data_IF_251713007243
#
_entry.id   IF_251713007243
#
_cell.length_a   1.000
_cell.length_b   1.000
_cell.length_c   1.000
_cell.angle_alpha   90.00
_cell.angle_beta   90.00
_cell.angle_gamma   90.00
#
_symmetry.space_group_name_H-M   'P 1'
#
loop_
_entity.id
_entity.type
_entity.pdbx_description
1 polymer ?
#
# COMPACT_ATOMS: atom_id res chain seq x y z
N UNK A 1 8.54 4.49 -42.37
CA UNK A 1 8.49 4.06 -41.11
C UNK A 1 9.72 4.47 -40.74
N UNK A 2 9.66 5.73 -39.73
CA UNK A 2 10.92 5.68 -39.40
C UNK A 2 11.33 5.11 -38.11
N UNK A 3 12.62 4.41 -38.35
CA UNK A 3 13.06 3.79 -36.92
C UNK A 3 12.47 5.13 -35.66
N UNK A 4 12.06 4.80 -34.90
CA UNK A 4 11.45 5.07 -33.62
C UNK A 4 12.69 5.35 -32.65
N UNK A 5 13.30 6.34 -32.60
CA UNK A 5 14.73 5.94 -31.89
C UNK A 5 14.68 5.65 -30.29
N UNK A 6 14.99 4.19 -30.52
CA UNK A 6 14.86 3.69 -29.09
C UNK A 6 15.48 4.44 -27.57
N UNK A 7 15.02 5.39 -27.04
CA UNK A 7 15.60 6.65 -26.05
C UNK A 7 15.37 5.99 -24.40
N UNK A 8 15.77 5.89 -23.60
CA UNK A 8 15.10 5.94 -22.00
C UNK A 8 13.91 6.38 -21.77
N UNK A 9 13.39 7.31 -22.45
CA UNK A 9 11.66 7.55 -21.85
C UNK A 9 10.62 6.67 -22.95
N UNK A 10 11.12 6.18 -24.46
CA UNK A 10 10.80 5.22 -24.71
C UNK A 10 10.47 3.74 -23.69
N UNK A 11 11.72 3.58 -23.69
CA UNK A 11 12.22 2.42 -22.99
C UNK A 11 11.18 2.24 -21.58
N UNK A 12 10.78 3.40 -21.21
CA UNK A 12 10.22 3.34 -19.49
C UNK A 12 9.02 3.16 -20.32
N UNK A 13 8.27 4.09 -21.27
CA UNK A 13 6.62 3.99 -21.70
C UNK A 13 6.62 2.51 -21.83
N UNK A 14 7.59 1.60 -22.62
CA UNK A 14 7.58 -0.25 -22.73
C UNK A 14 7.22 -0.55 -21.38
N UNK A 15 8.39 -0.43 -20.73
CA UNK A 15 8.19 -1.27 -19.38
C UNK A 15 7.35 -0.94 -18.65
N UNK A 16 6.27 0.47 -18.56
CA UNK A 16 5.20 0.57 -18.10
C UNK A 16 3.95 -0.35 -18.61
N UNK A 17 4.00 -0.19 -19.60
CA UNK A 17 2.76 -1.27 -20.93
C UNK A 17 3.18 -2.90 -20.02
N UNK A 18 4.37 -3.28 -19.82
CA UNK A 18 4.70 -4.63 -19.96
C UNK A 18 4.23 -4.93 -18.01
N UNK A 19 4.86 -4.11 -17.54
CA UNK A 19 4.09 -3.87 -16.52
C UNK A 19 2.59 -4.46 -16.10
N UNK A 20 2.10 -3.21 -16.53
CA UNK A 20 0.53 -2.90 -16.65
C UNK A 20 0.11 -3.90 -17.27
N UNK A 21 0.31 -5.30 -18.45
CA UNK A 21 -0.03 -5.80 -18.95
C UNK A 21 -0.22 -7.27 -17.67
N UNK A 22 1.50 -7.45 -16.99
CA UNK A 22 1.46 -8.49 -16.31
C UNK A 22 0.32 -8.23 -15.15
N UNK A 23 0.84 -7.35 -14.68
CA UNK A 23 0.44 -6.78 -13.19
C UNK A 23 -0.80 -5.95 -13.22
N UNK A 24 -2.20 -6.90 -12.90
CA UNK A 24 -3.23 -6.59 -12.60
C UNK A 24 -3.58 -5.52 -11.09
N UNK A 25 -3.04 -5.38 -10.18
CA UNK A 25 -2.24 -4.48 -8.99
C UNK A 25 -2.70 -3.12 -9.64
N UNK A 26 -1.32 -3.05 -10.22
CA UNK A 26 -0.70 -1.96 -11.19
C UNK A 26 -1.25 -1.37 -11.94
N UNK A 27 -1.95 -2.30 -13.13
CA UNK A 27 -3.26 -1.74 -14.19
C UNK A 27 -4.41 -1.38 -13.24
N UNK A 28 -4.79 -1.82 -11.79
CA UNK A 28 -5.97 -1.12 -11.35
C UNK A 28 -5.67 -0.03 -10.90
N UNK A 29 -4.37 0.37 -10.39
CA UNK A 29 -3.84 1.44 -9.46
C UNK A 29 -4.13 2.26 -10.21
N UNK A 30 -3.33 2.61 -11.59
CA UNK A 30 -3.25 3.29 -13.13
C UNK A 30 -4.30 3.69 -13.41
N UNK A 31 -5.07 2.86 -12.90
CA UNK A 31 -7.11 2.83 -13.89
C UNK A 31 -6.91 2.37 -15.09
N UNK A 32 -6.37 1.12 -15.62
CA UNK A 32 -6.42 0.53 -17.17
C UNK A 32 -6.59 -0.30 -16.67
N UNK A 33 -7.29 -1.32 -17.96
CA UNK A 33 -7.65 -2.72 -18.29
C UNK A 33 -9.09 -2.90 -17.32
N UNK A 34 -9.97 -1.59 -17.02
CA UNK A 34 -10.87 -1.60 -16.48
C UNK A 34 -11.84 -3.07 -16.02
N UNK A 35 -11.86 -3.86 -17.29
CA UNK A 35 -12.44 -5.07 -17.40
C UNK A 35 -11.88 -6.30 -16.92
N UNK A 36 -10.44 -5.80 -16.57
CA UNK A 36 -9.83 -7.32 -16.15
C UNK A 36 -9.87 -7.45 -14.77
N UNK A 37 -10.37 -9.03 -14.67
CA UNK A 37 -10.90 -9.69 -13.60
C UNK A 37 -9.82 -10.66 -12.77
N UNK A 38 -8.31 -10.88 -13.55
CA UNK A 38 -7.87 -11.21 -12.81
C UNK A 38 -6.87 -11.29 -11.20
N UNK A 39 -6.37 -11.62 -10.16
CA UNK A 39 -5.55 -11.25 -9.40
C UNK A 39 -4.12 -11.49 -9.52
N UNK A 40 -3.16 -10.66 -9.15
CA UNK A 40 -1.49 -10.39 -8.76
C UNK A 40 -1.36 -12.15 -8.87
N UNK A 41 -0.48 -12.48 -9.81
CA UNK A 41 0.05 -13.79 -9.43
C UNK A 41 1.22 -14.08 -8.48
N UNK A 42 0.91 -14.29 -7.28
CA UNK A 42 1.90 -14.37 -6.14
C UNK A 42 2.56 -15.43 -6.05
N UNK A 43 2.68 -16.39 -7.21
CA UNK A 43 3.69 -17.57 -7.87
C UNK A 43 5.12 -17.63 -7.84
N UNK A 44 5.88 -18.17 -7.34
CA UNK A 44 7.57 -17.99 -8.14
C UNK A 44 7.56 -17.66 -9.16
N UNK A 45 6.63 -18.06 -9.91
CA UNK A 45 6.62 -17.92 -11.51
C UNK A 45 6.49 -16.44 -11.84
N UNK A 46 5.23 -16.09 -11.38
CA UNK A 46 5.08 -14.80 -11.35
C UNK A 46 5.89 -13.99 -10.52
N UNK A 47 6.68 -13.65 -9.85
CA UNK A 47 7.89 -13.02 -9.39
C UNK A 47 9.26 -12.55 -10.56
N UNK A 48 9.06 -14.03 -10.81
CA UNK A 48 10.28 -14.37 -11.61
C UNK A 48 9.69 -13.73 -13.24
N UNK A 49 8.31 -13.52 -13.60
CA UNK A 49 7.88 -12.69 -14.60
C UNK A 49 7.90 -11.14 -14.66
N UNK A 50 7.92 -10.35 -13.36
CA UNK A 50 8.18 -9.43 -13.15
C UNK A 50 9.94 -9.25 -13.03
N UNK A 51 10.84 -10.13 -12.33
CA UNK A 51 12.05 -9.64 -12.74
C UNK A 51 12.97 -9.85 -13.78
N UNK A 52 11.99 -10.50 -15.22
CA UNK A 52 12.50 -11.01 -16.39
C UNK A 52 11.82 -9.38 -17.34
N UNK A 53 10.57 -9.16 -17.01
CA UNK A 53 10.39 -7.80 -17.29
C UNK A 53 11.32 -6.58 -17.19
N UNK A 54 11.80 -6.86 -15.84
CA UNK A 54 12.91 -5.54 -15.72
C UNK A 54 14.13 -6.00 -15.79
N UNK A 55 14.78 -7.26 -15.90
CA UNK A 55 15.40 -7.24 -16.48
C UNK A 55 15.77 -7.08 -18.22
N UNK A 56 15.08 -7.35 -19.17
CA UNK A 56 14.94 -6.74 -20.03
C UNK A 56 14.83 -5.09 -20.43
N UNK A 57 14.26 -4.41 -19.40
CA UNK A 57 14.03 -3.41 -19.74
C UNK A 57 15.33 -2.41 -19.25
N UNK A 58 16.01 -3.10 -18.47
CA UNK A 58 17.82 -2.70 -17.99
C UNK A 58 18.70 -3.19 -19.20
N UNK A 59 18.39 -4.26 -20.11
CA UNK A 59 19.45 -4.44 -21.54
C UNK A 59 19.07 -3.47 -21.65
N UNK A 60 17.45 -3.05 -22.56
CA UNK A 60 17.59 -2.12 -23.16
C UNK A 60 17.83 -0.91 -22.90
N UNK A 61 18.25 -0.08 -21.75
CA UNK A 61 18.17 0.89 -21.40
C UNK A 61 19.69 0.96 -21.42
N UNK A 62 20.52 -0.38 -21.24
CA UNK A 62 22.39 -0.44 -21.43
C UNK A 62 22.56 -0.05 -22.71
N UNK A 63 21.72 -1.12 -23.40
CA UNK A 63 21.80 -0.83 -24.77
C UNK A 63 21.44 0.57 -25.68
N UNK A 64 20.94 1.48 -25.17
CA UNK A 64 20.19 2.65 -25.87
C UNK A 64 21.30 3.36 -25.78
N UNK A 65 21.68 4.22 -26.84
CA UNK A 65 22.77 5.60 -27.14
C UNK A 65 22.56 6.64 -25.91
N UNK A 66 23.47 6.87 -25.72
CA UNK A 66 23.72 7.83 -25.15
C UNK A 66 23.13 9.31 -25.33
N UNK A 67 22.04 10.21 -24.59
CA UNK A 67 21.57 11.29 -24.97
C UNK A 67 22.23 12.81 -24.01
N UNK A 68 22.07 13.42 -25.02
CA UNK A 68 22.35 14.80 -24.54
C UNK A 68 21.28 15.41 -23.63
N UNK A 69 19.81 15.22 -24.34
CA UNK A 69 19.11 15.94 -23.24
C UNK A 69 18.49 15.72 -21.98
N UNK A 70 18.62 16.10 -21.14
CA UNK A 70 18.73 16.21 -19.81
C UNK A 70 17.73 15.42 -18.92
N UNK A 71 16.29 15.55 -19.85
CA UNK A 71 15.45 14.71 -19.69
C UNK A 71 15.55 13.20 -19.96
N UNK A 72 16.00 12.49 -20.72
CA UNK A 72 16.59 11.31 -20.64
C UNK A 72 17.52 11.02 -20.60
N UNK A 73 18.43 11.74 -19.82
CA UNK A 73 19.63 11.57 -18.88
C UNK A 73 18.94 10.85 -17.36
N UNK A 74 17.81 11.68 -16.92
CA UNK A 74 17.09 11.79 -15.85
C UNK A 74 16.46 10.66 -15.87
N UNK A 75 15.38 10.15 -17.03
CA UNK A 75 14.94 9.27 -17.03
C UNK A 75 15.43 7.82 -17.01
N UNK A 76 16.80 8.10 -17.91
CA UNK A 76 17.95 6.89 -17.68
C UNK A 76 18.22 6.74 -16.52
N UNK A 77 18.61 7.63 -15.43
CA UNK A 77 19.19 7.64 -14.12
C UNK A 77 18.37 6.99 -13.36
N UNK A 78 16.99 7.27 -13.12
CA UNK A 78 15.88 7.14 -12.63
C UNK A 78 15.39 5.47 -13.05
N UNK A 79 15.29 5.30 -14.03
CA UNK A 79 15.13 3.60 -14.50
C UNK A 79 15.69 2.53 -14.22
N UNK A 80 16.58 3.17 -14.49
CA UNK A 80 18.26 2.05 -13.81
C UNK A 80 17.95 1.81 -12.39
N UNK A 81 18.04 3.13 -11.60
CA UNK A 81 18.59 2.81 -10.14
C UNK A 81 17.05 2.12 -9.72
N UNK A 82 15.98 1.83 -10.49
CA UNK A 82 14.47 1.11 -9.81
C UNK A 82 14.72 -0.03 -10.44
N UNK A 83 15.18 -0.78 -11.24
CA UNK A 83 15.73 -1.83 -11.83
C UNK A 83 16.35 -2.48 -11.40
N UNK A 84 17.31 -1.94 -11.28
CA UNK A 84 18.32 -2.68 -10.32
C UNK A 84 17.97 -2.88 -8.88
N UNK A 85 17.66 -2.11 -8.15
CA UNK A 85 17.20 -1.76 -6.70
C UNK A 85 15.90 -2.96 -6.68
N UNK A 86 15.18 -3.86 -7.70
CA UNK A 86 14.44 -5.00 -7.81
C UNK A 86 14.70 -5.31 -7.50
N UNK A 87 15.75 -5.89 -8.87
CA UNK A 87 15.95 -7.21 -8.87
C UNK A 87 17.05 -7.55 -8.15
N UNK A 88 18.13 -6.81 -7.32
CA UNK A 88 18.93 -7.08 -5.97
C UNK A 88 17.80 -7.33 -4.88
N UNK A 89 16.28 -7.18 -4.86
CA UNK A 89 15.57 -7.72 -3.66
C UNK A 89 15.29 -9.23 -4.20
N UNK A 90 14.98 -9.17 -5.28
CA UNK A 90 14.60 -10.90 -6.09
C UNK A 90 15.30 -11.35 -6.36
N UNK A 91 17.12 -11.32 -6.92
CA UNK A 91 18.45 -11.88 -6.66
C UNK A 91 18.55 -12.81 -5.37
N UNK A 92 17.97 -11.54 -4.23
CA UNK A 92 18.08 -12.76 -3.09
C UNK A 92 17.34 -13.24 -2.52
N UNK A 93 16.29 -13.55 -2.80
CA UNK A 93 14.73 -14.08 -2.59
C UNK A 93 13.74 -13.75 -1.29
N UNK A 94 14.02 -12.49 -1.68
CA UNK A 94 13.22 -11.62 -0.64
C UNK A 94 11.47 -12.00 -1.13
N UNK A 95 11.18 -12.03 -2.16
CA UNK A 95 9.92 -12.48 -2.72
C UNK A 95 9.64 -14.32 -1.68
N UNK A 96 10.27 -14.65 -1.67
CA UNK A 96 9.93 -16.09 -0.73
C UNK A 96 9.31 -15.65 0.88
N UNK A 97 9.92 -14.40 1.30
CA UNK A 97 9.90 -14.21 2.79
C UNK A 97 9.42 -12.75 2.81
N UNK A 98 8.18 -12.56 2.31
CA UNK A 98 7.81 -11.04 2.42
C UNK A 98 6.47 -11.42 3.09
N UNK A 99 6.00 -12.13 3.92
CA UNK A 99 5.33 -11.71 4.93
C UNK A 99 5.20 -10.81 6.25
N UNK A 100 4.39 -10.05 6.06
CA UNK A 100 4.26 -8.73 7.75
C UNK A 100 3.29 -8.21 6.96
N UNK A 101 2.82 -7.37 8.61
CA UNK A 101 1.43 -6.44 8.45
C UNK A 101 1.29 -5.72 7.96
N UNK A 102 2.29 -5.20 7.32
CA UNK A 102 2.27 -3.95 6.17
C UNK A 102 2.94 -4.10 5.09
N UNK A 103 2.15 -4.17 3.75
CA UNK A 103 2.77 -3.96 2.77
C UNK A 103 3.26 -5.22 2.14
N UNK A 104 2.67 -6.35 2.64
CA UNK A 104 3.05 -7.76 2.16
C UNK A 104 2.09 -8.07 0.97
N UNK A 105 2.92 -9.25 0.10
CA UNK A 105 1.69 -9.74 -1.19
C UNK A 105 0.81 -10.27 -0.84
N UNK A 106 0.51 -10.65 0.43
CA UNK A 106 -1.37 -10.71 0.67
C UNK A 106 -2.14 -10.05 0.74
N UNK A 107 -1.45 -8.53 1.10
CA UNK A 107 -2.47 -7.58 1.26
C UNK A 107 -2.88 -7.13 -0.23
N UNK A 108 -2.29 -7.88 -1.36
CA UNK A 108 -2.85 -7.21 -2.86
C UNK A 108 -3.77 -7.88 -3.16
N UNK A 109 -4.20 -8.50 -2.40
CA UNK A 109 -5.14 -9.67 -3.38
C UNK A 109 -6.85 -9.26 -2.62
N UNK A 110 -6.52 -7.98 -1.54
CA UNK A 110 -7.64 -7.05 -1.21
C UNK A 110 -7.69 -5.88 -1.48
N UNK A 111 -6.06 -4.98 -1.72
CA UNK A 111 -6.22 -3.57 -1.87
C UNK A 111 -6.59 -3.44 -3.11
N UNK A 112 -6.39 -4.41 -4.44
CA UNK A 112 -6.52 -3.92 -5.67
C UNK A 112 -8.25 -3.99 -6.14
N UNK A 113 -9.04 -4.31 -4.95
CA UNK A 113 -10.50 -3.90 -5.21
C UNK A 113 -10.81 -2.03 -4.81
N UNK A 114 -10.06 -1.85 -3.89
CA UNK A 114 -10.12 -0.16 -3.53
C UNK A 114 -9.68 0.62 -4.79
N UNK A 115 -8.97 0.29 -6.01
CA UNK A 115 -8.60 1.25 -6.99
C UNK A 115 -9.77 0.92 -8.10
N UNK A 116 -10.52 -0.35 -7.90
CA UNK A 116 -11.87 -0.50 -9.29
C UNK A 116 -12.59 0.45 -8.70
N UNK A 117 -13.35 0.52 -9.90
CA UNK A 117 -14.99 1.20 -10.13
C UNK A 117 -15.97 -0.10 -9.49
N UNK A 118 -16.78 0.88 -8.74
CA UNK A 118 -17.98 0.10 -8.33
C UNK A 118 -19.38 0.85 -8.79
N UNK A 119 -19.51 1.24 -9.71
CA UNK A 119 -20.36 1.47 -10.39
C UNK A 119 -21.46 1.39 -11.23
N UNK A 120 -20.83 0.68 -12.13
CA UNK A 120 -21.83 -0.50 -13.40
C UNK A 120 -21.40 -1.66 -12.84
N UNK A 121 -22.76 -2.26 -13.76
CA UNK A 121 -22.88 -4.30 -13.71
C UNK A 121 -21.38 -4.50 -14.51
N UNK A 122 -20.80 -3.73 -14.96
CA UNK A 122 -19.61 -4.39 -15.62
C UNK A 122 -18.16 -4.14 -15.08
N UNK A 123 -18.31 -3.26 -14.18
CA UNK A 123 -17.64 -3.02 -12.75
C UNK A 123 -17.45 -4.04 -11.75
N UNK A 124 -18.87 -4.55 -11.57
CA UNK A 124 -19.28 -5.35 -10.53
C UNK A 124 -18.97 -6.99 -11.33
N UNK A 125 -19.06 -7.10 -12.24
CA UNK A 125 -18.44 -8.41 -12.93
C UNK A 125 -17.23 -8.68 -13.11
N UNK A 126 -16.56 -7.74 -12.87
CA UNK A 126 -14.59 -7.70 -12.64
C UNK A 126 -14.52 -8.08 -11.70
N UNK A 127 -15.08 -7.05 -10.51
CA UNK A 127 -15.14 -7.70 -8.79
C UNK A 127 -15.34 -9.26 -9.13
N UNK A 128 -16.11 -9.94 -9.25
CA UNK A 128 -16.83 -10.75 -8.99
C UNK A 128 -15.92 -12.00 -9.86
N UNK A 129 -15.30 -11.88 -11.18
CA UNK A 129 -14.00 -12.27 -11.61
C UNK A 129 -12.61 -12.44 -10.86
N UNK A 130 -12.30 -11.15 -10.42
CA UNK A 130 -11.23 -11.10 -9.28
C UNK A 130 -11.59 -11.96 -7.95
N UNK A 131 -12.72 -12.13 -7.37
CA UNK A 131 -12.97 -12.78 -6.25
C UNK A 131 -13.24 -14.14 -6.44
N UNK A 132 -13.39 -14.23 -7.86
CA UNK A 132 -13.29 -16.21 -7.96
C UNK A 132 -11.88 -16.71 -8.06
N UNK A 133 -11.23 -15.55 -9.43
CA UNK A 133 -9.60 -15.82 -8.96
C UNK A 133 -8.74 -15.78 -7.60
N UNK A 134 -9.48 -15.13 -6.83
CA UNK A 134 -8.39 -14.79 -5.70
C UNK A 134 -7.71 -15.95 -4.78
N UNK A 135 -8.25 -17.34 -4.68
CA UNK A 135 -8.25 -18.80 -4.32
C UNK A 135 -6.79 -19.38 -4.99
N UNK A 136 -6.96 -19.02 -6.44
CA UNK A 136 -5.10 -19.02 -7.31
C UNK A 136 -4.22 -18.26 -6.74
N UNK A 137 -4.49 -16.93 -6.75
CA UNK A 137 -3.46 -16.13 -6.00
C UNK A 137 -2.49 -16.65 -4.64
N UNK A 138 -3.83 -17.09 -3.66
CA UNK A 138 -3.17 -17.61 -2.34
C UNK A 138 -2.66 -18.87 -2.50
N UNK A 139 -3.16 -19.90 -3.56
CA UNK A 139 -2.42 -21.01 -3.52
C UNK A 139 -0.84 -21.11 -4.22
N UNK A 140 -0.56 -19.81 -5.46
CA UNK A 140 0.33 -19.03 -5.71
C UNK A 140 1.14 -18.50 -4.62
N UNK A 141 0.96 -18.14 -3.64
CA UNK A 141 1.50 -17.43 -2.81
C UNK A 141 1.50 -18.23 -1.51
N UNK A 142 0.93 -19.49 -1.40
CA UNK A 142 1.38 -20.38 -0.87
C UNK A 142 2.64 -21.46 -1.03
N UNK A 143 2.83 -21.28 -2.20
CA UNK A 143 4.07 -22.36 -3.48
C UNK A 143 4.88 -21.25 -2.63
N UNK A 144 4.93 -19.76 -3.41
CA UNK A 144 6.21 -18.72 -2.48
C UNK A 144 6.82 -19.08 -1.63
N UNK A 145 5.84 -19.19 -0.49
CA UNK A 145 6.30 -19.24 0.97
C UNK A 145 6.67 -20.85 1.38
N UNK A 146 6.26 -21.73 1.02
CA UNK A 146 6.67 -23.23 0.74
C UNK A 146 8.35 -22.96 0.44
N UNK A 147 8.47 -22.57 -0.92
CA UNK A 147 9.92 -22.44 -1.46
C UNK A 147 10.68 -21.61 -0.11
N UNK A 148 10.30 -20.64 0.46
CA UNK A 148 10.86 -19.99 1.19
C UNK A 148 11.31 -21.04 2.69
N UNK A 149 10.29 -21.82 2.90
CA UNK A 149 10.26 -22.66 3.73
C UNK A 149 11.75 -23.60 3.49
N UNK A 150 11.66 -23.98 2.68
CA UNK A 150 13.04 -25.22 1.73
C UNK A 150 13.99 -24.64 1.50
N UNK A 151 14.36 -23.30 1.48
CA UNK A 151 15.51 -22.43 1.17
C UNK A 151 15.87 -21.78 2.48
N UNK A 152 14.98 -22.02 3.36
CA UNK A 152 15.57 -21.65 4.64
C UNK A 152 15.49 -19.58 4.76
N UNK A 153 14.74 -19.67 3.99
CA UNK A 153 14.42 -18.08 3.67
C UNK A 153 12.61 -17.77 4.57
N UNK A 154 12.63 -17.37 5.65
CA UNK A 154 11.74 -17.42 6.68
C UNK A 154 11.29 -15.50 7.02
N UNK A 155 9.99 -15.10 7.36
CA UNK A 155 9.74 -14.06 8.06
C UNK A 155 9.86 -14.32 9.53
N UNK A 156 9.63 -13.44 10.20
CA UNK A 156 10.25 -13.82 11.92
C UNK A 156 8.78 -13.82 12.15
N UNK A 157 8.89 -15.12 13.52
CA UNK A 157 6.97 -15.40 14.14
C UNK A 157 6.59 -14.41 14.17
N UNK A 158 6.73 -13.19 14.78
CA UNK A 158 6.01 -12.27 14.80
C UNK A 158 4.78 -11.32 13.83
N UNK A 159 5.52 -11.48 12.35
CA UNK A 159 5.13 -11.21 11.22
C UNK A 159 4.06 -12.25 10.48
N UNK A 160 4.25 -13.43 11.09
CA UNK A 160 3.84 -14.31 10.70
C UNK A 160 2.37 -14.30 11.66
N UNK A 161 2.47 -14.32 13.14
CA UNK A 161 1.59 -14.12 13.72
C UNK A 161 0.26 -12.76 13.28
N UNK A 162 0.93 -11.96 13.27
CA UNK A 162 0.53 -10.81 12.71
C UNK A 162 -0.30 -10.24 11.70
N UNK A 163 0.22 -11.32 11.20
CA UNK A 163 -0.62 -11.61 9.44
C UNK A 163 -1.83 -12.18 9.74
N UNK A 164 -1.70 -13.75 10.48
CA UNK A 164 -2.70 -14.48 10.90
C UNK A 164 -3.72 -13.77 11.38
N UNK A 165 -3.76 -12.89 12.08
CA UNK A 165 -4.48 -12.31 12.98
C UNK A 165 -5.43 -11.13 11.88
N UNK A 166 -4.43 -10.57 10.82
CA UNK A 166 -4.96 -9.54 10.02
C UNK A 166 -6.39 -10.33 9.16
N UNK A 167 -5.84 -11.54 8.74
CA UNK A 167 -6.60 -12.33 7.86
C UNK A 167 -7.65 -12.78 8.51
N UNK A 168 -7.50 -13.01 9.80
CA UNK A 168 -8.87 -13.91 10.70
C UNK A 168 -9.95 -12.25 10.67
N UNK A 169 -9.32 -10.92 10.81
CA UNK A 169 -10.23 -9.84 10.62
C UNK A 169 -10.92 -9.78 9.31
N UNK A 170 -9.89 -10.67 7.96
CA UNK A 170 -10.86 -10.48 6.51
C UNK A 170 -12.04 -11.46 6.27
N UNK A 171 -11.65 -12.46 7.22
CA UNK A 171 -12.77 -13.41 7.23
C UNK A 171 -13.79 -13.23 8.13
N UNK A 172 -13.87 -12.42 8.87
CA UNK A 172 -15.26 -11.95 10.14
C UNK A 172 -14.83 -12.49 11.22
N UNK A 173 -13.81 -13.10 11.78
CA UNK A 173 -13.57 -13.94 13.02
C UNK A 173 -12.50 -13.56 13.71
N UNK A 174 -12.68 -12.26 13.62
CA UNK A 174 -12.21 -11.18 14.94
C UNK A 174 -12.88 -11.52 15.60
N UNK A 175 -12.40 -11.28 17.19
CA UNK A 175 -12.96 -11.35 18.12
C UNK A 175 -12.58 -10.09 18.81
N UNK A 176 -13.19 -9.04 19.69
CA UNK A 176 -13.27 -8.10 20.31
C UNK A 176 -12.72 -6.86 19.57
N UNK A 177 -12.22 -5.27 20.21
CA UNK A 177 -12.10 -4.34 19.47
C UNK A 177 -12.13 -4.10 17.96
N UNK A 178 -11.54 -5.30 17.13
CA UNK A 178 -11.82 -5.32 15.85
C UNK A 178 -13.04 -6.10 15.03
N UNK A 179 -13.73 -6.91 15.95
CA UNK A 179 -15.34 -7.67 14.92
C UNK A 179 -16.16 -6.81 14.17
N UNK A 180 -15.76 -7.30 12.75
CA UNK A 180 -16.95 -6.12 12.21
C UNK A 180 -17.80 -6.70 12.12
N UNK A 181 -18.99 -6.78 10.91
CA UNK A 181 -20.14 -7.35 10.79
C UNK A 181 -20.40 -8.46 11.24
N UNK A 182 -19.42 -9.57 11.29
CA UNK A 182 -19.21 -11.09 11.27
C UNK A 182 -18.90 -11.86 10.55
N UNK A 183 -19.24 -11.21 8.79
CA UNK A 183 -19.83 -11.79 7.83
C UNK A 183 -18.38 -11.59 6.97
N UNK A 184 -17.18 -10.84 7.56
CA UNK A 184 -16.17 -10.78 6.22
C UNK A 184 -15.83 -9.83 5.68
N UNK A 185 -14.88 -9.35 5.34
CA UNK A 185 -14.38 -7.97 4.56
C UNK A 185 -15.08 -8.39 2.78
N UNK A 186 -14.70 -9.34 2.52
CA UNK A 186 -15.20 -9.98 1.14
C UNK A 186 -16.85 -9.98 0.56
N UNK A 187 -17.64 -10.14 1.70
CA UNK A 187 -18.94 -9.60 1.95
C UNK A 187 -19.89 -8.68 2.34
N UNK A 188 -19.56 -8.24 3.23
CA UNK A 188 -19.35 -6.23 3.34
C UNK A 188 -19.12 -5.71 2.22
N UNK A 189 -17.67 -5.56 1.58
CA UNK A 189 -17.30 -4.81 -0.01
C UNK A 189 -18.28 -5.06 -0.89
N UNK A 190 -18.74 -6.55 -1.02
CA UNK A 190 -19.67 -7.00 -2.40
C UNK A 190 -21.26 -6.51 -1.97
N UNK A 191 -21.47 -5.75 -0.95
CA UNK A 191 -23.38 -5.65 -0.17
C UNK A 191 -23.51 -4.54 -1.41
N UNK A 192 -22.87 -3.43 -1.50
CA UNK A 192 -22.97 -2.15 -2.91
C UNK A 192 -23.06 -3.03 -4.38
N UNK A 193 -22.95 -3.93 -4.08
CA UNK A 193 -23.16 -4.74 -5.74
C UNK A 193 -25.05 -4.30 -6.31
N UNK A 194 -24.74 -4.84 -7.56
CA UNK A 194 -26.36 -4.60 -8.24
C UNK A 194 -26.99 -5.78 -7.85
N UNK A 195 -28.13 -5.93 -7.81
CA UNK A 195 -29.33 -6.93 -7.83
C UNK A 195 -29.17 -7.74 -8.67
N UNK A 196 -28.84 -7.19 -10.27
CA UNK A 196 -28.84 -8.28 -11.11
C UNK A 196 -27.47 -9.29 -10.83
N UNK A 197 -26.35 -9.06 -10.28
CA UNK A 197 -25.11 -9.73 -9.89
C UNK A 197 -25.17 -10.01 -8.73
N UNK A 198 -26.08 -9.89 -7.64
CA UNK A 198 -26.07 -10.56 -6.12
C UNK A 198 -26.30 -12.21 -5.62
N UNK A 199 -26.51 -12.38 -6.43
CA UNK A 199 -25.93 -14.54 -6.23
C UNK A 199 -24.56 -14.63 -6.44
N UNK A 200 -24.16 -14.00 -7.67
CA UNK A 200 -22.26 -13.92 -8.33
C UNK A 200 -21.87 -13.61 -7.09
N UNK A 201 -21.76 -12.55 -7.14
CA UNK A 201 -21.11 -11.46 -6.01
C UNK A 201 -21.20 -12.15 -4.53
N UNK A 202 -22.13 -13.07 -4.63
CA UNK A 202 -22.57 -13.36 -2.80
C UNK A 202 -21.56 -14.62 -2.67
N UNK A 203 -21.69 -15.67 -3.78
CA UNK A 203 -20.96 -17.09 -4.24
C UNK A 203 -19.55 -16.58 -4.41
N UNK A 204 -18.88 -15.57 -5.40
CA UNK A 204 -17.82 -15.23 -4.86
C UNK A 204 -17.23 -14.62 -3.83
N UNK A 205 -17.78 -13.96 -3.41
CA UNK A 205 -17.11 -13.56 -1.94
C UNK A 205 -16.94 -14.60 -0.94
N UNK A 206 -18.09 -15.41 -0.83
CA UNK A 206 -18.13 -16.43 0.10
C UNK A 206 -16.78 -17.50 -0.27
N UNK A 207 -16.54 -18.01 -1.57
CA UNK A 207 -15.38 -18.70 -1.90
C UNK A 207 -13.88 -17.93 -1.60
N UNK A 208 -13.79 -16.22 -1.76
CA UNK A 208 -12.91 -15.93 -1.01
C UNK A 208 -12.34 -15.40 0.19
N UNK A 209 -13.52 -15.56 0.77
CA UNK A 209 -13.49 -15.74 2.51
C UNK A 209 -13.06 -17.23 2.99
N UNK A 210 -13.93 -18.27 1.99
CA UNK A 210 -12.85 -19.43 1.95
C UNK A 210 -11.68 -19.99 2.21
N UNK A 211 -11.29 -19.20 1.06
CA UNK A 211 -10.12 -19.33 0.40
C UNK A 211 -8.72 -18.89 1.62
N UNK A 212 -9.08 -17.62 2.01
CA UNK A 212 -8.75 -16.50 3.04
C UNK A 212 -8.24 -17.46 4.39
N UNK A 213 -9.32 -18.21 4.65
CA UNK A 213 -9.28 -18.75 6.04
C UNK A 213 -8.78 -20.11 6.06
N UNK A 214 -8.66 -20.95 4.81
CA UNK A 214 -7.63 -21.57 4.20
C UNK A 214 -6.10 -20.88 4.18
N UNK A 215 -6.09 -20.67 3.78
CA UNK A 215 -4.42 -19.42 3.46
C UNK A 215 -3.74 -19.30 5.12
N UNK A 216 -4.75 -18.53 5.82
CA UNK A 216 -4.40 -18.20 7.30
C UNK A 216 -4.60 -19.43 7.82
N UNK A 217 -4.85 -20.70 8.07
CA UNK A 217 -5.01 -21.98 8.67
C UNK A 217 -3.44 -22.49 8.42
N UNK A 218 -2.89 -22.55 6.82
CA UNK A 218 -2.19 -23.18 6.70
C UNK A 218 -0.76 -22.30 7.10
N UNK A 219 -1.02 -20.91 7.25
CA UNK A 219 -0.04 -20.22 7.84
C UNK A 219 0.17 -20.61 9.65
N UNK A 220 -0.84 -20.85 10.21
CA UNK A 220 -1.06 -20.96 11.72
C UNK A 220 0.07 -22.58 11.85
N UNK A 221 -0.63 -23.16 11.06
CA UNK A 221 -0.77 -24.58 10.96
C UNK A 221 1.00 -25.42 10.68
N UNK A 222 1.76 -24.77 9.62
CA UNK A 222 2.38 -24.80 8.73
C UNK A 222 3.65 -23.85 9.07
N UNK A 223 3.62 -22.79 7.90
CA UNK A 223 4.26 -21.57 8.30
C UNK A 223 4.93 -20.97 9.18
N UNK A 224 4.47 -20.54 10.32
CA UNK A 224 4.47 -20.12 11.67
C UNK A 224 5.37 -21.04 12.46
N UNK A 225 5.57 -22.55 12.87
CA UNK A 225 6.08 -23.34 13.43
C UNK A 225 7.65 -23.35 13.06
N UNK A 226 7.27 -23.53 11.39
CA UNK A 226 8.79 -23.24 11.08
C UNK A 226 9.45 -21.96 10.93
N UNK A 227 8.60 -20.75 11.31
CA UNK A 227 9.77 -19.30 11.40
C UNK A 227 10.25 -19.58 12.92
N UNK A 228 9.95 -20.86 13.90
CA UNK A 228 10.53 -20.87 15.44
C UNK A 228 11.73 -20.08 15.66
N UNK A 229 12.64 -20.12 15.25
CA UNK A 229 14.10 -20.22 15.03
C UNK A 229 14.58 -18.80 14.25
N UNK A 230 13.67 -18.15 13.59
CA UNK A 230 14.36 -17.31 12.75
C UNK A 230 13.76 -15.47 13.29
N UNK A 231 14.97 -14.93 13.91
CA UNK A 231 14.87 -13.68 14.28
C UNK A 231 13.97 -12.15 14.03
N UNK A 232 13.41 -11.38 14.49
CA UNK A 232 12.76 -10.30 14.44
C UNK A 232 14.23 -9.44 13.20
N UNK A 233 15.65 -9.32 14.35
CA UNK A 233 16.48 -8.42 13.72
C UNK A 233 16.89 -8.97 12.36
N UNK A 234 16.82 -8.29 10.91
CA UNK A 234 17.05 -8.95 9.42
C UNK A 234 18.68 -8.64 9.49
N UNK A 235 19.26 -8.39 10.11
CA UNK A 235 20.75 -8.26 10.08
C UNK A 235 21.62 -7.04 8.71
N UNK A 236 22.24 -6.45 8.97
CA UNK A 236 22.77 -5.14 8.10
C UNK A 236 22.89 -5.52 6.99
N UNK A 237 22.94 -6.37 5.97
CA UNK A 237 23.29 -6.67 4.72
C UNK A 237 21.72 -6.58 4.10
N UNK A 238 21.04 -7.30 4.38
CA UNK A 238 19.69 -6.88 4.35
C UNK A 238 18.84 -6.12 4.83
N UNK A 239 18.95 -5.43 5.49
CA UNK A 239 18.92 -3.64 6.01
C UNK A 239 18.87 -2.77 5.17
N UNK A 240 20.72 -2.96 4.70
CA UNK A 240 20.94 -1.83 3.93
C UNK A 240 20.91 -1.91 1.94
N UNK A 241 20.39 -3.20 1.78
CA UNK A 241 19.62 -3.89 0.56
C UNK A 241 18.09 -3.35 0.49
N UNK A 242 16.69 -3.23 1.61
CA UNK A 242 15.71 -2.72 1.94
C UNK A 242 15.85 -1.72 1.96
N UNK A 243 16.92 -0.42 2.79
CA UNK A 243 17.05 1.22 2.76
C UNK A 243 17.17 1.10 1.18
N UNK A 244 18.21 0.76 0.68
CA UNK A 244 18.73 1.15 -0.63
C UNK A 244 17.26 1.07 -1.48
N UNK A 245 16.80 -0.06 -1.97
CA UNK A 245 15.71 -0.05 -2.20
C UNK A 245 14.45 0.32 -2.29
N UNK A 246 14.10 1.18 -0.54
CA UNK A 246 12.78 2.18 -0.11
C UNK A 246 12.92 3.33 -0.05
N UNK A 247 14.26 4.06 -0.34
CA UNK A 247 14.84 5.31 -0.38
C UNK A 247 15.72 5.76 -1.35
N UNK A 248 16.14 4.59 -2.39
CA UNK A 248 16.80 4.94 -3.88
C UNK A 248 18.45 5.50 -3.51
N UNK A 249 18.90 5.65 -2.24
CA UNK A 249 19.85 6.19 -1.50
C UNK A 249 21.08 4.84 -0.88
N UNK A 250 22.08 5.36 -1.20
CA UNK A 250 23.17 4.46 -0.56
C UNK A 250 23.39 5.02 0.96
N UNK A 251 22.85 4.36 1.85
CA UNK A 251 22.95 4.82 3.26
C UNK A 251 24.20 4.78 3.89
N UNK A 252 24.90 5.52 5.33
CA UNK A 252 25.75 5.14 5.63
C UNK A 252 24.66 4.57 7.62
N UNK A 253 24.64 3.92 7.61
CA UNK A 253 23.38 3.52 8.67
C UNK A 253 23.88 3.94 10.25
N UNK A 254 25.12 4.12 10.60
CA UNK A 254 25.93 4.40 11.44
C UNK A 254 25.91 5.95 11.87
N UNK A 255 25.83 6.80 10.94
CA UNK A 255 25.99 7.97 11.18
C UNK A 255 24.33 8.47 11.01
N UNK A 256 23.37 7.85 10.11
CA UNK A 256 21.99 7.95 9.81
C UNK A 256 21.10 7.52 11.39
N UNK A 257 21.68 6.62 12.01
CA UNK A 257 21.38 6.51 13.40
C UNK A 257 21.89 7.37 14.45
N UNK A 258 23.24 7.55 14.45
CA UNK A 258 23.65 8.84 15.54
C UNK A 258 22.64 9.96 15.08
N UNK A 259 22.46 10.43 13.69
CA UNK A 259 21.48 12.02 13.22
C UNK A 259 19.90 11.70 13.75
N UNK A 260 19.49 10.63 13.90
CA UNK A 260 18.39 10.28 14.29
C UNK A 260 17.68 10.36 15.93
N UNK A 261 18.71 10.06 16.34
CA UNK A 261 18.68 10.11 17.85
C UNK A 261 18.97 11.77 18.40
N UNK A 262 20.04 12.84 17.61
CA UNK A 262 19.83 14.08 17.89
C UNK A 262 18.70 14.71 17.38
N UNK A 263 17.71 14.59 16.26
CA UNK A 263 16.60 14.61 15.70
C UNK A 263 15.71 14.42 16.52
N UNK A 264 15.77 13.06 17.44
CA UNK A 264 14.99 13.06 17.96
C UNK A 264 14.88 13.63 19.84
N UNK A 265 15.59 14.20 20.07
CA UNK A 265 16.24 15.15 21.27
C UNK A 265 15.63 16.14 21.11
N UNK A 266 15.91 17.28 19.77
CA UNK A 266 15.87 17.86 19.55
C UNK A 266 14.34 18.51 19.46
N UNK A 267 13.63 17.34 18.37
CA UNK A 267 11.83 16.97 18.19
C UNK A 267 11.52 17.00 19.66
N UNK A 268 11.43 16.17 20.64
CA UNK A 268 11.58 16.17 22.05
C UNK A 268 11.42 17.52 22.61
N UNK A 269 12.87 18.12 22.45
CA UNK A 269 12.73 19.58 23.17
C UNK A 269 11.74 20.62 22.79
N UNK A 270 11.55 20.30 21.74
CA UNK A 270 10.34 21.46 20.85
C UNK A 270 9.11 21.57 21.07
N UNK A 271 9.02 19.93 21.56
CA UNK A 271 7.39 19.37 21.60
C UNK A 271 7.10 19.71 23.16
N UNK A 272 8.44 19.60 24.30
CA UNK A 272 8.10 20.44 25.38
C UNK A 272 7.91 21.76 25.84
N UNK A 273 8.19 22.42 24.82
CA UNK A 273 7.96 23.85 24.73
C UNK A 273 6.71 24.28 23.84
N UNK A 274 6.20 23.38 23.45
CA UNK A 274 4.66 23.58 23.01
C UNK A 274 3.51 23.29 23.95
N UNK A 275 4.22 21.59 24.73
CA UNK A 275 3.42 21.83 25.88
C UNK A 275 3.23 22.25 26.81
N UNK A 276 3.97 23.39 27.43
CA UNK A 276 3.99 24.34 28.31
C UNK A 276 2.97 25.22 27.75
N UNK A 277 2.84 25.71 26.81
CA UNK A 277 2.09 26.69 25.98
C UNK A 277 0.92 26.10 25.80
N UNK A 278 0.59 24.69 25.87
CA UNK A 278 -0.71 23.99 25.83
C UNK A 278 -1.31 23.64 27.54
N UNK A 279 -0.42 23.27 28.25
CA UNK A 279 -0.80 23.49 29.39
C UNK A 279 0.62 23.50 30.59
N UNK A 280 0.34 24.84 30.78
CA UNK A 280 1.73 24.82 31.75
C UNK A 280 1.47 24.09 33.11
N UNK A 281 3.00 23.77 33.05
CA UNK A 281 3.79 22.84 34.34
C UNK A 281 3.44 21.35 34.29
N UNK A 282 2.71 20.94 32.85
CA UNK A 282 2.09 19.28 32.46
C UNK A 282 3.26 18.96 32.10
N UNK A 283 3.52 17.43 31.75
CA UNK A 283 3.98 16.68 30.94
C UNK A 283 3.39 16.36 29.54
N UNK A 284 4.20 16.17 28.08
CA UNK A 284 3.92 16.25 27.12
C UNK A 284 2.16 15.04 26.93
N UNK A 285 2.74 14.13 27.85
CA UNK A 285 1.20 13.26 27.91
C UNK A 285 0.16 13.66 28.52
N UNK A 286 0.64 14.57 29.32
CA UNK A 286 -0.92 15.42 29.80
C UNK A 286 -1.10 16.36 29.28
N UNK A 287 -0.42 17.60 28.41
CA UNK A 287 -0.57 18.24 27.44
C UNK A 287 -1.75 17.59 26.37
N UNK A 288 -1.12 16.38 26.03
CA UNK A 288 -1.88 15.73 24.57
C UNK A 288 -2.84 15.16 24.80
N UNK A 289 -3.16 14.70 26.34
CA UNK A 289 -4.70 13.71 26.72
C UNK A 289 -5.26 15.36 26.56
N UNK A 290 -4.81 16.44 27.51
CA UNK A 290 -5.93 17.65 27.26
C UNK A 290 -6.23 18.14 26.23
N UNK A 291 -5.60 18.20 24.83
CA UNK A 291 -6.03 18.44 23.50
C UNK A 291 -6.76 17.33 23.61
N UNK A 292 -6.77 15.90 23.17
CA UNK A 292 -7.74 15.47 22.89
C UNK A 292 -8.81 15.80 23.89
N UNK A 293 -8.99 15.36 25.28
CA UNK A 293 -10.21 16.00 26.02
C UNK A 293 -11.06 17.23 25.57
N UNK A 294 -10.16 18.62 25.24
CA UNK A 294 -10.85 19.85 25.90
C UNK A 294 -9.95 20.46 23.98
N UNK A 295 -9.29 19.85 23.65
CA UNK A 295 -8.90 20.85 22.16
C UNK A 295 -10.34 20.85 21.38
N UNK A 296 -10.12 21.49 19.84
CA UNK A 296 -10.84 21.53 19.22
C UNK A 296 -11.30 19.98 18.32
N UNK A 297 -12.64 19.59 18.97
CA UNK A 297 -13.41 18.10 17.86
C UNK A 297 -14.51 18.16 16.93
N UNK A 298 -14.18 17.86 16.24
CA UNK A 298 -15.59 17.50 15.08
C UNK A 298 -15.97 16.56 15.47
N UNK A 299 -17.47 16.51 15.58
CA UNK A 299 -18.82 15.40 15.39
C UNK A 299 -19.12 14.35 14.72
N UNK A 300 -19.37 13.28 14.15
CA UNK A 300 -19.97 12.46 12.98
C UNK A 300 -19.13 12.54 12.16
N UNK A 301 -18.81 11.41 11.37
CA UNK A 301 -18.08 11.08 10.31
C UNK A 301 -18.21 12.35 9.54
N UNK A 302 -19.53 12.54 9.02
CA UNK A 302 -19.48 13.19 7.93
C UNK A 302 -19.03 14.49 7.87
N UNK A 303 -18.87 15.09 9.27
CA UNK A 303 -18.11 16.38 9.75
C UNK A 303 -17.28 16.77 9.26
N UNK A 304 -16.77 15.38 9.92
CA UNK A 304 -15.15 15.77 10.07
C UNK A 304 -14.67 15.58 9.00
N UNK A 305 -15.10 14.53 7.72
CA UNK A 305 -14.79 13.92 6.22
C UNK A 305 -14.96 16.02 5.36
N UNK A 306 -15.96 16.38 5.94
CA UNK A 306 -16.37 17.92 5.17
C UNK A 306 -15.16 18.86 5.85
N UNK A 307 -15.08 19.01 7.25
CA UNK A 307 -13.76 19.53 8.03
C UNK A 307 -12.59 19.89 7.15
N UNK A 308 -12.27 18.28 6.85
CA UNK A 308 -10.91 17.65 6.47
C UNK A 308 -10.58 17.67 4.67
N UNK A 309 -11.89 17.71 4.08
CA UNK A 309 -12.42 18.57 2.78
C UNK A 309 -11.89 20.08 3.03
N UNK A 310 -12.18 21.11 3.54
CA UNK A 310 -12.02 22.15 4.06
C UNK A 310 -10.21 22.67 3.98
N UNK A 311 -9.81 21.74 5.26
CA UNK A 311 -8.56 22.28 5.09
C UNK A 311 -7.67 21.69 3.75
N UNK A 312 -7.39 21.05 2.87
CA UNK A 312 -7.29 20.41 1.70
C UNK A 312 -7.21 21.67 0.86
N UNK A 313 -8.59 22.13 1.08
CA UNK A 313 -8.67 22.91 -0.46
C UNK A 313 -8.02 24.67 0.14
N UNK A 314 -8.31 24.57 1.32
CA UNK A 314 -7.54 26.01 1.75
C UNK A 314 -6.10 26.08 1.85
N UNK A 315 -5.57 24.64 1.90
CA UNK A 315 -4.04 24.60 1.31
C UNK A 315 -3.56 24.77 0.46
N UNK A 316 -4.54 24.34 -0.77
CA UNK A 316 -4.67 23.90 -2.56
C UNK A 316 -4.55 25.46 -2.63
N UNK A 317 -5.38 26.17 -2.24
CA UNK A 317 -5.86 28.01 -2.62
C UNK A 317 -4.26 28.74 -2.14
N UNK A 318 -3.53 28.95 -0.46
CA UNK A 318 -2.46 29.14 -0.13
C UNK A 318 -1.17 28.80 -0.71
N UNK A 319 -1.34 27.93 -1.21
CA UNK A 319 0.14 27.12 -1.73
C UNK A 319 0.16 27.75 -3.32
N UNK A 320 -0.83 27.49 -4.06
CA UNK A 320 -1.10 27.88 -5.20
C UNK A 320 0.14 29.06 -5.70
N UNK A 321 0.55 29.29 -6.89
CA UNK A 321 0.87 30.32 -7.47
C UNK A 321 2.13 30.77 -7.28
N UNK A 322 2.14 30.38 -5.46
CA UNK A 322 3.50 30.96 -4.87
C UNK A 322 4.38 29.63 -4.72
N UNK A 323 4.05 29.01 -4.06
CA UNK A 323 4.74 27.54 -3.58
C UNK A 323 4.70 26.89 -4.49
N UNK A 324 4.13 26.54 -5.22
CA UNK A 324 3.61 25.12 -6.03
C UNK A 324 2.87 25.51 -7.53
N UNK A 325 2.51 24.95 -8.56
CA UNK A 325 1.64 25.48 -9.94
C UNK A 325 0.72 24.62 -9.34
N UNK A 326 0.08 24.22 -9.09
CA UNK A 326 -1.52 23.29 -9.14
C UNK A 326 -2.54 23.62 -10.07
N UNK A 327 -2.57 23.56 -11.27
CA UNK A 327 -3.79 23.63 -12.20
C UNK A 327 -4.03 22.39 -12.97
N UNK A 328 -4.87 22.36 -13.26
CA UNK A 328 -5.87 21.44 -13.72
C UNK A 328 -6.72 20.51 -13.27
N UNK A 329 -6.09 19.04 -13.08
CA UNK A 329 -7.14 18.00 -12.88
C UNK A 329 -6.13 17.51 -11.78
N UNK A 330 -5.26 17.83 -11.27
CA UNK A 330 -4.26 17.24 -10.00
C UNK A 330 -4.94 18.27 -8.93
N UNK A 331 -5.51 19.39 -8.92
CA UNK A 331 -6.25 20.15 -7.93
C UNK A 331 -7.30 19.79 -7.58
N UNK A 332 -8.12 19.14 -7.62
CA UNK A 332 -9.08 17.68 -7.42
C UNK A 332 -8.67 17.09 -6.32
N UNK A 333 -8.97 16.99 -5.02
CA UNK A 333 -8.84 15.83 -3.99
C UNK A 333 -9.83 16.13 -3.33
N UNK A 334 -10.45 14.70 -2.99
CA UNK A 334 -11.43 14.69 -2.20
C UNK A 334 -10.70 14.10 -0.96
N UNK A 335 -11.34 14.43 -0.06
CA UNK A 335 -11.97 13.66 1.34
C UNK A 335 -12.28 12.51 1.43
N UNK A 336 -12.50 11.42 2.35
CA UNK A 336 -13.43 10.29 2.30
C UNK A 336 -13.12 9.36 3.93
N UNK A 337 -13.91 8.87 3.95
CA UNK A 337 -14.14 8.16 5.61
C UNK A 337 -13.77 6.62 4.62
N UNK A 338 -12.43 6.04 5.51
CA UNK A 338 -11.81 5.11 4.99
C UNK A 338 -12.89 3.63 5.11
N UNK A 339 -13.32 2.67 4.06
CA UNK A 339 -14.03 1.79 3.97
C UNK A 339 -13.75 0.81 5.84
N UNK A 340 -14.86 0.01 6.51
CA UNK A 340 -14.32 -0.44 7.21
C UNK A 340 -13.21 -1.75 6.69
N UNK A 341 -12.34 -1.75 8.06
CA UNK A 341 -11.08 -2.84 7.73
C UNK A 341 -10.03 -2.37 6.75
N UNK A 342 -9.93 -1.22 6.33
CA UNK A 342 -9.18 -0.51 5.67
C UNK A 342 -7.79 -0.02 6.67
N UNK A 343 -6.89 0.77 6.39
CA UNK A 343 -5.64 1.11 7.15
C UNK A 343 -6.04 1.79 8.59
N UNK A 344 -5.16 1.67 9.63
CA UNK A 344 -5.37 2.10 10.99
C UNK A 344 -4.86 3.52 10.92
N UNK A 345 -4.82 4.17 9.94
CA UNK A 345 -4.05 5.49 10.07
C UNK A 345 -4.39 6.18 8.44
N UNK A 346 -4.59 7.50 8.59
CA UNK A 346 -4.76 8.04 7.27
C UNK A 346 -4.00 7.77 6.52
N UNK A 347 -4.68 7.52 4.60
CA UNK A 347 -3.90 7.36 4.14
C UNK A 347 -4.49 8.13 2.10
N UNK A 348 -3.43 8.02 1.72
CA UNK A 348 -3.44 8.96 0.23
C UNK A 348 -3.58 7.73 -0.82
N UNK A 349 -4.31 8.30 -2.09
CA UNK A 349 -4.43 7.13 -3.05
C UNK A 349 -4.31 8.58 -4.45
N UNK A 350 -3.22 7.80 -5.06
CA UNK A 350 -2.95 8.88 -6.11
C UNK A 350 -4.19 8.84 -6.99
N UNK A 351 -4.48 9.96 -7.82
CA UNK A 351 -5.00 10.20 -9.27
C UNK A 351 -4.85 8.75 -10.01
N UNK A 352 -6.13 8.18 -10.74
CA UNK A 352 -5.68 7.68 -11.82
C UNK A 352 -4.45 8.29 -12.98
N UNK A 353 -4.05 7.53 -14.25
CA UNK A 353 -3.73 8.57 -14.85
C UNK A 353 -4.19 8.91 -16.01
N UNK A 354 -5.64 9.09 -16.46
CA UNK A 354 -6.68 9.98 -17.04
C UNK A 354 -7.42 10.74 -16.16
N UNK A 355 -7.51 10.93 -14.85
CA UNK A 355 -7.78 11.82 -13.80
C UNK A 355 -9.19 11.44 -13.51
N UNK A 356 -9.69 10.03 -14.16
CA UNK A 356 -11.31 10.21 -14.00
C UNK A 356 -11.74 9.19 -12.57
N UNK A 357 -10.59 9.05 -11.59
CA UNK A 357 -10.40 9.07 -10.43
C UNK A 357 -9.30 9.97 -10.06
N UNK A 358 -10.07 10.96 -9.34
CA UNK A 358 -9.23 12.19 -8.33
C UNK A 358 -8.18 11.47 -7.18
N UNK A 359 -7.29 12.20 -6.86
CA UNK A 359 -6.28 12.14 -5.38
C UNK A 359 -7.50 12.03 -4.54
N UNK A 360 -6.99 11.25 -3.30
CA UNK A 360 -8.06 10.96 -2.55
C UNK A 360 -7.73 10.58 -0.92
N UNK A 361 -8.11 11.40 -0.15
CA UNK A 361 -7.51 11.19 1.08
C UNK A 361 -8.71 10.16 2.06
N UNK A 362 -8.25 9.28 2.88
CA UNK A 362 -9.02 8.46 3.66
C UNK A 362 -9.04 8.84 5.13
N UNK A 363 -10.10 8.57 6.16
CA UNK A 363 -9.82 8.72 6.99
C UNK A 363 -10.50 7.52 7.73
N UNK A 364 -9.89 6.22 8.20
CA UNK A 364 -10.54 5.28 8.93
C UNK A 364 -11.44 6.00 10.60
N UNK A 365 -12.26 6.34 10.80
CA UNK A 365 -12.84 6.34 11.70
C UNK A 365 -12.74 5.42 13.20
N UNK A 366 -12.55 3.90 13.20
CA UNK A 366 -12.13 3.19 14.19
C UNK A 366 -13.28 3.26 14.97
N UNK A 367 -14.37 3.40 14.59
CA UNK A 367 -15.64 3.28 15.34
C UNK A 367 -15.72 4.60 16.69
N UNK A 368 -14.81 5.38 15.98
CA UNK A 368 -15.12 6.93 16.94
C UNK A 368 -16.09 8.13 15.91
N UNK A 369 -16.94 8.62 16.97
CA UNK A 369 -18.30 9.19 16.42
C UNK A 369 -17.36 10.99 17.20
N UNK A 370 -16.39 11.11 17.54
CA UNK A 370 -15.81 12.43 17.95
C UNK A 370 -14.38 12.33 18.03
N UNK A 371 -13.58 13.63 16.95
CA UNK A 371 -12.49 13.86 16.13
C UNK A 371 -11.79 14.65 16.91
N UNK A 372 -10.90 14.66 17.76
CA UNK A 372 -10.02 15.62 18.19
C UNK A 372 -9.23 15.96 16.63
N UNK A 373 -8.87 17.51 16.60
CA UNK A 373 -8.83 18.01 15.33
C UNK A 373 -7.04 18.26 14.95
N UNK A 374 -6.21 18.34 16.23
CA UNK A 374 -5.30 18.94 16.77
C UNK A 374 -3.95 18.05 16.15
N UNK A 375 -4.37 16.99 16.11
CA UNK A 375 -3.17 15.68 15.49
C UNK A 375 -3.61 15.54 14.34
N UNK A 376 -5.02 15.38 13.26
CA UNK A 376 -5.42 15.11 12.40
C UNK A 376 -4.63 16.29 11.76
N UNK A 377 -4.52 17.85 11.59
CA UNK A 377 -3.73 18.76 10.99
C UNK A 377 -2.53 18.32 10.43
N UNK A 378 -1.13 17.68 11.43
CA UNK A 378 -0.04 17.38 10.81
C UNK A 378 -0.52 16.02 9.86
N UNK A 379 -1.26 14.88 10.36
CA UNK A 379 -1.21 13.68 9.76
C UNK A 379 -2.04 13.71 8.40
N UNK A 380 -2.77 14.37 8.16
CA UNK A 380 -3.69 14.63 7.21
C UNK A 380 -3.29 15.72 5.92
#
# INVERSE_FOLDING_TARGET
>A
MGHESITPRSIADSHLEQVAAHDPMTSAWLGLNRGDDRQPDLSPDGFEAHAEVARRSLAALDAAPASDDPAERACARLLRERLTAELAMHDTGENFRQLRTVGAHVDQVRTIFTFMPTTTDEDWAAVAGRLRNLPGALDGYRATLTEGISRGLLAAPRQAAGVIGQLADWTGEAAGQHAGSGTGWFADFVAGGTDRLRPELDAAARQATAAVAEFRDWLRDSYLPATADTPDAVGRERYLRAARYNTGAELDLDEAYAWAWDEFHRTLAEMRCEAERVLPGSTLLEAMHHLDEHGHAVKGEEAIRDWLQQLMDEAITALDGTHFDLSGPIRKVESRIAPAGSSSGPYYQGPSLDFSRPGRTYLPTLGQDTFPTWQLVSIW
#
